data_IF_240021568193
#
_entry.id   IF_240021568193
#
_cell.length_a   1.000
_cell.length_b   1.000
_cell.length_c   1.000
_cell.angle_alpha   90.00
_cell.angle_beta   90.00
_cell.angle_gamma   90.00
#
_symmetry.space_group_name_H-M   'P 1'
#
loop_
_entity.id
_entity.type
_entity.pdbx_description
1 polymer ?
#
# COMPACT_ATOMS: atom_id res chain seq x y z
N UNK A 1 -3.25 19.48 18.15
CA UNK A 1 -2.21 19.54 17.38
C UNK A 1 -2.69 20.43 15.78
N UNK A 2 -1.23 21.16 15.18
CA UNK A 2 -1.50 21.64 14.01
C UNK A 2 -2.52 21.12 12.97
N UNK A 3 -2.39 19.88 13.09
CA UNK A 3 -2.99 19.00 12.09
C UNK A 3 -4.54 18.58 12.48
N UNK A 4 -5.52 18.68 13.57
CA UNK A 4 -5.92 19.11 14.01
C UNK A 4 -7.24 20.37 13.74
N UNK A 5 -6.27 21.47 13.94
CA UNK A 5 -6.50 22.70 13.46
C UNK A 5 -6.48 22.71 12.33
N UNK A 6 -5.87 22.40 11.59
CA UNK A 6 -5.87 22.50 10.09
C UNK A 6 -7.23 21.62 9.36
N UNK A 7 -7.66 20.28 10.00
CA UNK A 7 -8.71 19.82 9.78
C UNK A 7 -9.76 20.45 10.10
N UNK A 8 -9.90 21.12 10.81
CA UNK A 8 -11.23 21.94 11.59
C UNK A 8 -11.53 23.50 10.02
N UNK A 9 -10.14 23.78 9.57
CA UNK A 9 -10.63 24.38 9.19
C UNK A 9 -10.64 23.94 7.38
N UNK A 10 -10.16 22.79 6.95
CA UNK A 10 -10.21 21.86 6.11
C UNK A 10 -11.07 20.50 5.69
N UNK A 11 -11.69 20.03 6.28
CA UNK A 11 -11.85 19.14 6.94
C UNK A 11 -11.78 17.96 5.55
N UNK A 12 -11.91 18.32 4.42
CA UNK A 12 -11.35 17.50 3.06
C UNK A 12 -10.04 17.52 2.63
N UNK A 13 -9.24 17.86 3.34
CA UNK A 13 -7.76 18.19 2.91
C UNK A 13 -7.04 17.08 2.83
N UNK A 14 -6.74 16.01 1.91
CA UNK A 14 -6.25 15.18 1.49
C UNK A 14 -5.01 14.66 2.29
N UNK A 15 -3.87 15.83 2.43
CA UNK A 15 -2.78 15.89 2.91
C UNK A 15 -2.97 15.72 4.52
N UNK A 16 -3.81 16.46 5.17
CA UNK A 16 -4.45 16.53 6.41
C UNK A 16 -4.81 15.20 6.88
N UNK A 17 -5.56 14.70 6.28
CA UNK A 17 -6.24 13.45 6.62
C UNK A 17 -5.27 12.32 6.24
N UNK A 18 -4.52 12.57 5.59
CA UNK A 18 -3.40 11.33 5.43
C UNK A 18 -2.43 11.58 6.68
N UNK A 19 -1.78 12.39 6.74
CA UNK A 19 -1.19 12.92 8.02
C UNK A 19 -1.57 12.51 9.12
N UNK A 20 -3.14 12.84 9.24
CA UNK A 20 -3.75 12.67 10.77
C UNK A 20 -3.69 11.25 10.86
N UNK A 21 -4.61 10.56 9.57
CA UNK A 21 -4.00 8.68 9.83
C UNK A 21 -2.61 8.08 9.88
N UNK A 22 -1.39 8.84 9.52
CA UNK A 22 -0.57 8.38 9.71
C UNK A 22 -0.23 8.40 11.51
N UNK A 23 -0.09 9.84 11.94
CA UNK A 23 -0.01 9.83 13.35
C UNK A 23 -0.65 9.21 13.70
N UNK A 24 -2.06 8.59 14.12
CA UNK A 24 -2.55 7.84 14.96
C UNK A 24 -2.54 6.80 14.33
N UNK A 25 -2.26 6.21 13.67
CA UNK A 25 -2.38 4.77 13.19
C UNK A 25 -0.41 4.05 13.45
N UNK A 26 0.13 4.91 13.12
CA UNK A 26 1.67 4.33 12.96
C UNK A 26 2.74 5.28 13.95
N UNK A 27 2.50 6.26 14.28
CA UNK A 27 3.48 7.16 14.75
C UNK A 27 3.25 6.87 16.14
N UNK A 28 2.07 7.20 16.78
CA UNK A 28 1.37 7.41 18.38
C UNK A 28 0.66 6.12 18.26
N UNK A 29 0.64 4.88 17.42
CA UNK A 29 -0.59 3.70 17.76
C UNK A 29 -1.69 3.68 18.39
N UNK A 30 -2.25 4.97 18.54
CA UNK A 30 -3.58 5.43 18.85
C UNK A 30 -4.37 4.36 18.31
N UNK A 31 -4.74 3.45 18.29
CA UNK A 31 -5.72 2.28 17.66
C UNK A 31 -7.50 2.62 17.71
N UNK A 32 -7.69 3.14 18.96
CA UNK A 32 -8.59 3.53 19.85
C UNK A 32 -9.26 4.55 19.23
N UNK A 33 -8.82 5.75 18.88
CA UNK A 33 -8.72 6.75 18.09
C UNK A 33 -8.44 6.36 16.19
N UNK A 34 -7.54 6.22 15.98
CA UNK A 34 -7.31 6.16 14.92
C UNK A 34 -8.09 4.82 13.65
N UNK A 35 -8.55 3.91 14.54
CA UNK A 35 -9.54 2.84 13.67
C UNK A 35 -10.47 3.47 13.23
N UNK A 36 -11.23 4.18 14.17
CA UNK A 36 -12.84 4.46 13.83
C UNK A 36 -12.30 5.40 12.44
N UNK A 37 -11.78 6.69 12.62
CA UNK A 37 -11.18 7.60 11.65
C UNK A 37 -10.17 6.87 10.37
N UNK A 38 -9.73 5.59 10.42
CA UNK A 38 -9.89 5.10 9.12
C UNK A 38 -11.06 4.48 8.33
N UNK A 39 -12.56 3.81 8.92
CA UNK A 39 -13.02 3.42 8.37
C UNK A 39 -14.08 5.04 7.60
N UNK A 40 -14.05 5.60 8.56
CA UNK A 40 -14.96 7.00 8.20
C UNK A 40 -13.70 7.17 6.42
N UNK A 41 -12.20 7.33 6.63
CA UNK A 41 -12.00 7.21 5.62
C UNK A 41 -11.60 6.86 4.48
N UNK A 42 -12.06 5.16 5.09
CA UNK A 42 -12.44 4.42 3.73
C UNK A 42 -13.69 4.72 3.17
N UNK A 43 -14.74 4.64 3.85
CA UNK A 43 -15.84 5.27 3.32
C UNK A 43 -16.10 6.57 2.23
N UNK A 44 -15.61 7.23 2.84
CA UNK A 44 -15.50 8.63 2.17
C UNK A 44 -14.41 8.47 1.07
N UNK A 45 -13.83 7.82 0.83
CA UNK A 45 -12.58 7.34 -0.14
C UNK A 45 -13.92 6.68 -1.34
N UNK A 46 -14.51 5.49 -0.90
CA UNK A 46 -15.45 4.78 -1.67
C UNK A 46 -16.43 5.85 -2.01
N UNK A 47 -17.18 6.53 -1.52
CA UNK A 47 -18.03 7.33 -1.80
C UNK A 47 -18.14 8.17 -2.85
N UNK A 48 -16.50 8.97 -3.26
CA UNK A 48 -16.36 9.34 -3.72
C UNK A 48 -15.88 9.49 -5.77
N UNK A 49 -15.97 7.55 -5.46
CA UNK A 49 -16.07 6.99 -6.87
C UNK A 49 -14.61 6.99 -7.41
N UNK A 50 -15.48 7.20 -8.82
CA UNK A 50 -14.14 7.22 -9.69
C UNK A 50 -13.10 8.61 -9.85
N UNK A 51 -13.77 9.42 -9.19
CA UNK A 51 -13.18 10.70 -9.39
C UNK A 51 -11.75 10.58 -8.10
N UNK A 52 -11.76 9.86 -6.91
CA UNK A 52 -10.94 9.89 -6.19
C UNK A 52 -10.12 8.68 -6.21
N UNK A 53 -9.55 8.20 -7.16
CA UNK A 53 -8.48 7.14 -7.16
C UNK A 53 -7.64 7.00 -6.21
N UNK A 54 -7.34 8.34 -5.58
CA UNK A 54 -5.58 9.18 -4.67
C UNK A 54 -6.49 8.74 -3.48
N UNK A 55 -7.36 8.73 -3.53
CA UNK A 55 -8.09 8.89 -1.68
C UNK A 55 -8.05 7.20 -1.16
N UNK A 56 -8.40 6.44 -2.24
CA UNK A 56 -8.47 4.85 -2.35
C UNK A 56 -7.37 4.53 -2.17
N UNK A 57 -6.20 4.40 -3.05
CA UNK A 57 -4.83 4.29 -3.07
C UNK A 57 -4.10 4.99 -1.81
N UNK A 58 -4.66 6.19 -1.07
CA UNK A 58 -3.57 6.73 -0.02
C UNK A 58 -4.44 5.49 1.33
N UNK A 59 -6.00 5.04 1.21
CA UNK A 59 -6.60 4.63 2.27
C UNK A 59 -5.56 3.05 2.18
N UNK A 60 -5.40 2.80 1.08
CA UNK A 60 -5.00 1.50 1.50
C UNK A 60 -3.16 1.39 1.74
N UNK A 61 -2.94 2.57 1.53
CA UNK A 61 -1.42 2.55 1.96
C UNK A 61 -1.16 2.36 3.16
N UNK A 62 -2.02 3.06 4.37
CA UNK A 62 -2.30 3.05 5.44
C UNK A 62 -2.21 1.77 6.10
N UNK A 63 -3.00 1.36 5.29
CA UNK A 63 -3.18 -0.47 5.83
C UNK A 63 -2.16 -1.61 5.22
N UNK A 64 -1.61 -1.25 4.09
CA UNK A 64 -0.96 -2.46 3.47
C UNK A 64 0.16 -1.55 2.47
N UNK A 65 0.91 -0.73 2.93
CA UNK A 65 1.91 -0.40 1.99
C UNK A 65 2.73 -1.27 2.98
N UNK A 66 4.11 -2.14 1.92
CA UNK A 66 5.07 -3.03 2.36
C UNK A 66 5.96 -2.48 3.12
N UNK A 67 6.57 -1.28 3.07
CA UNK A 67 7.29 -0.69 4.10
C UNK A 67 7.09 -0.13 5.38
N UNK A 68 5.65 -0.09 5.54
CA UNK A 68 4.96 0.54 6.64
C UNK A 68 4.41 -0.76 7.51
N UNK A 69 5.09 -0.92 8.98
CA UNK A 69 4.75 -1.46 9.95
C UNK A 69 3.52 -1.67 10.05
N UNK A 70 2.54 -2.69 9.78
CA UNK A 70 1.14 -3.01 10.16
C UNK A 70 0.87 -3.96 11.05
N UNK A 71 1.95 -4.39 11.92
CA UNK A 71 1.14 -5.16 12.33
C UNK A 71 0.51 -5.38 13.41
N UNK A 72 0.54 -4.04 13.95
CA UNK A 72 0.04 -3.46 15.44
C UNK A 72 -1.19 -3.35 15.33
N UNK A 73 -1.91 -3.18 13.63
CA UNK A 73 -3.10 -2.82 13.37
C UNK A 73 -3.93 -4.28 13.69
N UNK A 74 -5.50 -3.98 13.91
CA UNK A 74 -6.36 -5.28 14.44
C UNK A 74 -6.49 -5.71 13.14
N UNK A 75 -6.51 -7.24 12.79
CA UNK A 75 -6.49 -7.78 11.81
C UNK A 75 -7.68 -7.83 10.89
N UNK A 76 -8.94 -8.37 11.82
CA UNK A 76 -10.00 -8.33 10.92
C UNK A 76 -10.52 -7.20 10.55
N UNK A 77 -10.24 -5.96 10.81
CA UNK A 77 -10.80 -5.19 10.54
C UNK A 77 -10.16 -4.01 9.15
N UNK A 78 -8.08 -4.42 9.47
CA UNK A 78 -7.40 -4.07 8.54
C UNK A 78 -8.35 -4.60 7.12
N UNK A 79 -7.91 -6.16 7.07
CA UNK A 79 -8.65 -6.32 6.18
C UNK A 79 -9.55 -6.74 5.27
N UNK A 80 -10.76 -6.56 6.28
CA UNK A 80 -11.92 -5.94 5.88
C UNK A 80 -12.06 -5.04 4.86
N UNK A 81 -11.45 -4.11 5.38
CA UNK A 81 -10.99 -2.54 5.10
C UNK A 81 -10.14 -3.04 3.63
N UNK A 82 -8.81 -3.58 3.75
CA UNK A 82 -8.22 -3.31 2.44
C UNK A 82 -8.82 -4.30 1.36
N UNK A 83 -9.59 -5.21 1.91
CA UNK A 83 -10.53 -5.90 0.96
C UNK A 83 -11.16 -5.00 -0.48
N UNK A 84 -12.41 -4.32 0.25
CA UNK A 84 -13.20 -2.82 -0.25
C UNK A 84 -12.36 -2.20 -0.83
N UNK A 85 -11.28 -1.64 -0.39
CA UNK A 85 -10.07 -0.62 -1.04
C UNK A 85 -9.93 -1.42 -2.32
N UNK A 86 -9.12 -2.83 -2.00
CA UNK A 86 -8.55 -3.41 -3.40
C UNK A 86 -9.20 -3.63 -4.43
N UNK A 87 -10.90 -4.14 -4.43
CA UNK A 87 -11.61 -4.18 -5.41
C UNK A 87 -12.15 -3.45 -5.89
N UNK A 88 -12.22 -1.75 -5.67
CA UNK A 88 -12.27 -0.63 -5.91
C UNK A 88 -11.08 -0.59 -6.79
N UNK A 89 -10.12 -0.61 -6.61
CA UNK A 89 -8.87 -0.36 -7.34
C UNK A 89 -8.54 -0.92 -8.41
N UNK A 90 -9.44 -1.94 -8.49
CA UNK A 90 -8.95 -3.49 -9.54
C UNK A 90 -10.50 -3.04 -10.76
N UNK A 91 -11.93 -2.35 -9.72
CA UNK A 91 -12.25 -2.41 -10.86
C UNK A 91 -12.30 -0.69 -11.73
N UNK A 92 -11.56 -0.31 -10.75
CA UNK A 92 -11.17 1.43 -11.55
C UNK A 92 -9.96 1.32 -12.60
N UNK A 93 -9.15 0.48 -12.39
CA UNK A 93 -7.77 0.24 -13.29
C UNK A 93 -7.66 -1.15 -13.19
N UNK A 94 -8.31 -1.83 -13.62
CA UNK A 94 -8.53 -3.27 -14.42
C UNK A 94 -6.67 -3.45 -15.02
N UNK A 95 -6.31 -4.85 -14.40
CA UNK A 95 -4.75 -5.38 -14.59
C UNK A 95 -4.87 -5.56 -16.38
N UNK A 96 -5.69 -5.57 -17.23
CA UNK A 96 -5.90 -5.67 -18.32
C UNK A 96 -5.81 -4.43 -19.57
N UNK A 97 -6.42 -3.43 -18.55
CA UNK A 97 -6.60 -1.99 -19.38
C UNK A 97 -5.17 -1.19 -19.21
N UNK A 98 -5.46 -0.18 -20.55
CA UNK A 98 -4.13 0.62 -20.45
C UNK A 98 -4.19 1.60 -19.58
N UNK A 99 -4.67 1.66 -18.22
CA UNK A 99 -4.78 2.41 -17.03
C UNK A 99 -3.11 2.75 -16.84
N UNK A 100 -2.59 4.28 -16.86
CA UNK A 100 -1.43 5.41 -16.46
C UNK A 100 -1.76 4.85 -14.66
N UNK A 101 -0.35 4.57 -14.29
CA UNK A 101 0.06 4.26 -12.42
C UNK A 101 -0.45 3.14 -12.16
N UNK A 102 -0.50 1.89 -12.62
CA UNK A 102 -0.58 0.72 -12.13
C UNK A 102 0.67 0.55 -10.89
N UNK A 103 1.46 0.96 -11.36
CA UNK A 103 2.75 1.16 -10.60
C UNK A 103 2.77 1.79 -9.11
N UNK A 104 1.54 2.70 -8.84
CA UNK A 104 1.15 3.20 -7.65
C UNK A 104 0.06 2.55 -7.07
N UNK A 105 -0.86 2.14 -7.22
CA UNK A 105 -1.57 1.29 -6.67
C UNK A 105 -1.76 0.14 -6.59
N UNK A 106 -0.88 -0.76 -7.37
CA UNK A 106 -1.08 -2.40 -7.46
C UNK A 106 0.19 -2.55 -5.87
N UNK A 107 1.32 -2.00 -5.69
CA UNK A 107 1.67 -2.17 -4.95
C UNK A 107 1.34 -3.07 -3.54
N UNK A 108 0.36 -1.79 -3.16
CA UNK A 108 -0.39 -2.27 -1.67
C UNK A 108 -1.86 -3.32 -1.65
N UNK A 109 -2.25 -3.02 -3.21
CA UNK A 109 -2.68 -4.28 -3.50
C UNK A 109 -2.52 -5.66 -3.38
N UNK A 110 -1.50 -5.76 -3.85
CA UNK A 110 -0.51 -7.08 -3.91
C UNK A 110 -0.05 -7.24 -2.73
N UNK A 111 -0.21 -6.61 -1.53
CA UNK A 111 0.26 -7.17 -0.31
C UNK A 111 -0.81 -7.62 0.26
N UNK A 112 -1.81 -6.70 0.01
CA UNK A 112 -3.22 -7.24 0.80
C UNK A 112 -3.62 -8.74 0.22
N UNK A 113 -3.25 -9.39 -1.22
CA UNK A 113 -3.82 -10.28 -1.68
C UNK A 113 -2.29 -11.67 -1.33
N UNK A 114 -1.37 -11.04 -1.04
CA UNK A 114 0.10 -12.13 -0.43
C UNK A 114 -0.45 -12.10 0.88
N UNK A 115 -0.78 -11.34 2.05
CA UNK A 115 -0.79 -11.39 3.20
C UNK A 115 -2.32 -12.13 3.86
N UNK A 116 -3.91 -11.93 2.43
CA UNK A 116 -4.59 -12.76 2.64
C UNK A 116 -4.93 -14.57 2.05
N UNK A 117 -3.18 -14.62 1.49
CA UNK A 117 -3.00 -16.28 1.09
C UNK A 117 -2.90 -16.17 -0.29
N UNK A 118 -3.67 -15.11 -1.01
CA UNK A 118 -3.39 -14.94 -2.40
C UNK A 118 -2.36 -14.84 -3.11
N UNK A 119 -1.48 -15.81 -2.91
CA UNK A 119 0.22 -15.31 -3.29
C UNK A 119 0.00 -15.53 -4.97
N UNK A 120 -0.67 -16.01 -6.06
CA UNK A 120 -0.94 -15.84 -6.76
C UNK A 120 -1.21 -14.59 -7.77
N UNK A 121 -2.38 -14.30 -7.48
CA UNK A 121 -2.65 -12.95 -7.75
C UNK A 121 -1.92 -11.39 -7.19
N UNK A 122 -1.17 -11.72 -6.20
CA UNK A 122 -0.25 -10.66 -5.89
C UNK A 122 1.08 -10.42 -6.30
N UNK A 123 1.25 -11.47 -7.03
CA UNK A 123 2.35 -11.93 -8.27
C UNK A 123 2.34 -11.44 -9.05
N UNK A 124 1.00 -11.53 -10.09
CA UNK A 124 0.22 -11.02 -11.21
C UNK A 124 0.56 -9.28 -11.02
N UNK A 125 -0.47 -8.85 -10.16
CA UNK A 125 -0.24 -6.88 -10.20
C UNK A 125 1.27 -6.69 -9.74
N UNK A 126 1.92 -7.56 -9.44
CA UNK A 126 3.13 -7.07 -8.79
C UNK A 126 4.06 -6.71 -10.32
N UNK A 127 3.86 -8.04 -11.48
CA UNK A 127 4.10 -8.09 -12.56
C UNK A 127 3.47 -7.22 -13.45
N UNK A 128 2.50 -6.95 -13.69
CA UNK A 128 1.33 -5.92 -14.22
C UNK A 128 2.26 -4.41 -13.72
N UNK A 129 2.46 -3.92 -12.54
CA UNK A 129 2.88 -3.01 -11.75
C UNK A 129 4.30 -2.51 -12.63
N UNK A 130 4.98 -3.89 -12.51
CA UNK A 130 6.57 -3.36 -13.03
C UNK A 130 6.37 -3.36 -14.75
N UNK A 131 5.89 -4.31 -15.09
CA UNK A 131 6.05 -3.03 -16.57
C UNK A 131 4.85 -2.23 -17.11
N UNK A 132 3.87 -1.84 -16.24
CA UNK A 132 3.59 -0.55 -16.10
C UNK A 132 4.40 0.25 -15.98
N UNK A 133 5.53 0.50 -15.51
CA UNK A 133 6.35 1.20 -15.26
C UNK A 133 7.57 2.01 -16.67
N UNK A 134 7.24 0.60 -17.30
CA UNK A 134 8.24 0.75 -18.50
C UNK A 134 7.55 1.83 -19.62
N UNK A 135 6.26 1.89 -19.29
CA UNK A 135 5.09 2.94 -20.18
C UNK A 135 5.32 4.57 -19.53
N UNK A 136 5.75 4.66 -18.64
CA UNK A 136 4.93 5.70 -17.63
C UNK A 136 5.70 6.97 -17.93
N UNK A 137 5.71 7.46 -19.12
CA UNK A 137 5.98 9.13 -19.12
C UNK A 137 4.78 9.42 -18.92
N UNK A 138 5.40 10.82 -17.81
CA UNK A 138 6.59 11.48 -18.09
C UNK A 138 7.06 11.13 -16.59
N UNK A 139 7.42 10.00 -16.13
CA UNK A 139 7.83 9.49 -14.75
C UNK A 139 8.90 10.16 -14.59
N UNK A 140 9.82 11.14 -13.82
CA UNK A 140 11.46 10.92 -13.75
C UNK A 140 12.47 9.56 -13.30
N UNK A 141 13.36 9.76 -13.82
CA UNK A 141 14.01 8.08 -14.10
C UNK A 141 14.17 7.75 -12.76
N UNK A 142 14.64 8.50 -11.39
CA UNK A 142 14.80 8.61 -10.28
C UNK A 142 13.90 7.79 -8.94
N UNK A 143 12.71 8.39 -9.78
CA UNK A 143 11.14 7.80 -9.26
C UNK A 143 10.87 6.91 -10.09
N UNK A 144 10.76 6.57 -10.97
CA UNK A 144 11.05 4.90 -12.04
C UNK A 144 12.10 3.97 -10.96
N UNK A 145 13.09 4.15 -10.80
CA UNK A 145 14.05 3.12 -10.52
C UNK A 145 13.81 2.89 -8.94
N UNK A 146 12.87 4.03 -8.39
CA UNK A 146 12.49 3.60 -6.75
C UNK A 146 11.47 3.14 -6.52
N UNK A 147 10.50 2.90 -7.30
CA UNK A 147 9.33 2.03 -7.78
C UNK A 147 9.71 0.96 -8.15
N UNK A 148 10.78 0.70 -9.33
CA UNK A 148 11.23 -0.61 -9.98
C UNK A 148 11.83 -1.46 -8.90
N UNK A 149 12.13 -0.73 -7.96
CA UNK A 149 13.19 -1.42 -6.58
C UNK A 149 12.32 -2.30 -5.84
N UNK A 150 11.18 -1.25 -5.10
CA UNK A 150 10.14 -1.59 -4.56
C UNK A 150 9.50 -2.85 -4.86
N UNK A 151 8.96 -3.09 -6.05
CA UNK A 151 8.35 -3.89 -6.61
C UNK A 151 8.85 -4.64 -6.98
N UNK A 152 10.20 -4.88 -7.22
CA UNK A 152 11.42 -6.01 -8.01
C UNK A 152 11.23 -6.97 -6.35
N UNK A 153 11.54 -6.14 -5.49
CA UNK A 153 11.68 -6.53 -3.95
C UNK A 153 10.24 -7.69 -3.38
N UNK A 154 9.44 -6.81 -3.59
CA UNK A 154 8.48 -7.34 -3.12
C UNK A 154 8.11 -8.91 -4.28
N UNK A 155 7.98 -8.89 -5.60
CA UNK A 155 8.29 -9.81 -6.40
C UNK A 155 9.09 -11.15 -5.54
N UNK A 156 10.02 -10.86 -5.39
CA UNK A 156 11.22 -11.73 -4.71
C UNK A 156 11.42 -12.37 -3.83
N UNK A 157 10.28 -11.59 -2.50
CA UNK A 157 9.93 -11.54 -1.45
C UNK A 157 8.78 -12.90 -1.82
N UNK A 158 7.74 -12.48 -2.46
CA UNK A 158 6.81 -13.42 -2.85
C UNK A 158 6.81 -14.48 -3.33
N UNK A 159 7.89 -14.90 -4.93
CA UNK A 159 8.24 -15.61 -5.53
C UNK A 159 9.24 -16.79 -3.97
N UNK A 160 10.09 -15.96 -3.25
CA UNK A 160 10.77 -16.57 -3.18
C UNK A 160 12.43 -17.23 -4.00
N UNK A 161 11.96 -16.49 -5.07
CA UNK A 161 13.27 -16.40 -6.31
C UNK A 161 14.03 -14.98 -6.38
N UNK A 162 15.01 -14.80 -7.33
CA UNK A 162 15.29 -13.60 -7.49
C UNK A 162 14.96 -12.84 -8.68
N UNK A 163 14.10 -11.66 -8.11
CA UNK A 163 13.55 -10.84 -9.97
C UNK A 163 14.26 -9.53 -10.25
N UNK A 164 14.03 -9.71 -11.55
CA UNK A 164 14.96 -8.99 -12.00
C UNK A 164 14.06 -8.39 -13.25
N UNK A 165 14.48 -7.00 -13.25
CA UNK A 165 13.53 -6.24 -14.89
C UNK A 165 14.38 -4.97 -15.16
N UNK A 166 14.69 -4.89 -16.56
CA UNK A 166 15.41 -3.56 -17.21
C UNK A 166 16.83 -3.48 -16.71
N UNK A 167 17.48 -4.46 -16.24
CA UNK A 167 19.24 -4.62 -16.12
C UNK A 167 19.17 -4.45 -13.81
N UNK A 168 18.30 -4.01 -13.48
CA UNK A 168 17.81 -4.58 -12.37
C UNK A 168 17.50 -5.79 -11.54
N UNK A 169 18.45 -6.11 -10.75
CA UNK A 169 17.82 -7.30 -10.01
C UNK A 169 17.84 -7.22 -8.37
N UNK A 170 16.90 -8.28 -7.87
CA UNK A 170 16.96 -7.72 -6.33
C UNK A 170 16.65 -9.50 -5.80
N UNK A 171 17.49 -10.33 -4.94
CA UNK A 171 17.03 -11.29 -3.91
C UNK A 171 16.22 -11.25 -3.30
N UNK A 172 15.53 -12.36 -2.58
CA UNK A 172 14.65 -12.59 -1.86
C UNK A 172 15.36 -11.90 -0.53
N UNK A 173 14.74 -11.12 0.84
CA UNK A 173 15.30 -10.94 1.82
C UNK A 173 14.35 -12.16 3.15
N UNK A 174 15.35 -12.78 3.22
CA UNK A 174 14.63 -13.52 4.42
C UNK A 174 14.49 -13.01 5.83
N UNK A 175 12.78 -13.08 6.08
CA UNK A 175 12.07 -12.70 7.56
C UNK A 175 12.76 -13.39 8.20
N UNK A 176 13.90 -14.26 8.39
CA UNK A 176 14.80 -14.72 9.64
C UNK A 176 15.25 -13.99 10.16
N UNK A 177 15.08 -13.26 11.32
CA UNK A 177 15.90 -12.99 12.52
C UNK A 177 15.33 -12.11 13.41
N UNK A 178 14.10 -11.53 14.36
CA UNK A 178 13.61 -11.19 15.62
C UNK A 178 12.84 -11.86 16.43
N UNK A 179 13.53 -12.95 16.19
CA UNK A 179 12.46 -13.95 17.40
C UNK A 179 13.63 -14.97 18.29
N UNK A 180 15.21 -14.73 18.06
CA UNK A 180 15.87 -15.57 18.66
C UNK A 180 17.11 -14.65 18.94
N UNK A 181 16.86 -13.64 20.47
CA UNK A 181 17.79 -13.00 21.29
C UNK A 181 16.62 -12.73 22.96
N UNK A 182 15.53 -13.05 23.00
CA UNK A 182 15.09 -13.46 24.58
C UNK A 182 14.56 -14.81 24.98
N UNK A 183 15.86 -16.15 24.91
CA UNK A 183 16.11 -16.81 25.92
C UNK A 183 17.65 -16.71 25.89
N UNK A 184 17.89 -16.77 27.13
CA UNK A 184 19.21 -16.50 27.86
C UNK A 184 19.69 -15.39 28.20
N UNK A 185 19.40 -14.78 28.91
CA UNK A 185 20.04 -14.03 30.15
C UNK A 185 19.67 -13.96 31.83
#
# INVERSE_FOLDING_TARGET
>A
MAIEEGLAVMPDSFDFRRVHADILLHKLRDIKTGLPLMRELVEDAINKKFEAMSWVVMALNQLFHPTIDNSHLPHDDRFAMGKELSEQILELNPPQGDGDFKFGCYFPVAQYYYESGNKDRAIELIEVAIKSLDHSEPVPDQTKQRYLTSLLQALANYTGEPACHAGLCVAPQNKTSETQNAVTS
#
